data_IF_458217445227
#
_entry.id   IF_458217445227
#
_cell.length_a   1.000
_cell.length_b   1.000
_cell.length_c   1.000
_cell.angle_alpha   90.00
_cell.angle_beta   90.00
_cell.angle_gamma   90.00
#
_symmetry.space_group_name_H-M   'P 1'
#
loop_
_entity.id
_entity.type
_entity.pdbx_description
1 polymer ?
#
# COMPACT_ATOMS: atom_id res chain seq x y z
N UNK A 1 -38.91 -9.46 6.55
CA UNK A 1 -37.96 -7.62 5.89
C UNK A 1 -38.98 -6.56 6.61
N UNK A 2 -38.53 -5.53 7.22
CA UNK A 2 -39.19 -4.73 7.68
C UNK A 2 -40.01 -3.77 6.47
N UNK A 3 -39.32 -3.80 5.49
CA UNK A 3 -39.14 -2.74 4.46
C UNK A 3 -39.16 -3.35 2.78
N UNK A 4 -39.13 -4.57 2.96
CA UNK A 4 -38.26 -5.16 1.60
C UNK A 4 -37.01 -5.54 1.24
N UNK A 5 -36.33 -6.11 0.25
CA UNK A 5 -35.37 -6.54 -0.08
C UNK A 5 -34.61 -5.26 -1.66
N UNK A 6 -34.72 -4.10 -0.62
CA UNK A 6 -33.64 -2.96 -1.28
C UNK A 6 -32.26 -2.93 -1.37
N UNK A 7 -31.21 -3.86 -0.49
CA UNK A 7 -30.13 -3.72 -0.72
C UNK A 7 -29.22 -5.29 -0.51
N UNK A 8 -28.15 -5.47 -1.78
CA UNK A 8 -27.64 -6.39 -1.81
C UNK A 8 -26.72 -6.66 -0.69
N UNK A 9 -26.42 -7.74 -0.15
CA UNK A 9 -25.32 -8.07 1.06
C UNK A 9 -24.10 -8.01 0.52
N UNK A 10 -23.44 -6.65 0.72
CA UNK A 10 -21.94 -6.68 0.28
C UNK A 10 -21.24 -7.99 0.89
N UNK A 11 -20.48 -8.46 -0.33
CA UNK A 11 -19.36 -9.42 0.32
C UNK A 11 -18.31 -8.95 0.46
N UNK A 12 -17.68 -9.17 1.23
CA UNK A 12 -15.80 -9.19 1.64
C UNK A 12 -14.77 -9.66 0.46
N UNK A 13 -13.43 -8.42 -0.14
CA UNK A 13 -12.86 -9.13 -0.53
C UNK A 13 -11.39 -8.97 -0.35
N UNK A 14 -10.82 -10.11 0.44
CA UNK A 14 -9.95 -10.54 0.80
C UNK A 14 -8.37 -10.31 -0.35
N UNK A 15 -7.36 -9.49 0.82
CA UNK A 15 -6.23 -9.76 0.18
C UNK A 15 -5.09 -9.90 0.91
N UNK A 16 -4.00 -10.61 -0.03
CA UNK A 16 -2.81 -11.52 1.16
C UNK A 16 -1.90 -10.72 1.71
N UNK A 17 -2.06 -9.12 1.56
CA UNK A 17 -1.01 -8.11 2.37
C UNK A 17 -2.16 -7.41 2.52
N UNK A 18 -2.52 -7.41 3.92
CA UNK A 18 -3.88 -6.69 4.30
C UNK A 18 -3.05 -5.13 5.17
N UNK A 19 -1.84 -5.27 5.14
CA UNK A 19 -1.50 -3.98 6.21
C UNK A 19 0.47 -4.02 6.06
N UNK A 20 0.81 -2.97 5.61
CA UNK A 20 1.91 -2.44 5.17
C UNK A 20 2.87 -1.98 6.69
N UNK A 21 3.96 -2.13 6.86
CA UNK A 21 4.41 -2.34 8.16
C UNK A 21 5.03 -0.39 7.84
N UNK A 22 5.14 1.01 8.50
CA UNK A 22 6.12 1.91 8.36
C UNK A 22 7.72 1.60 8.78
N UNK A 23 8.52 2.56 8.58
CA UNK A 23 9.91 2.59 8.65
C UNK A 23 9.99 1.71 10.24
N UNK A 24 9.47 2.44 10.96
CA UNK A 24 9.71 2.30 12.69
C UNK A 24 9.27 0.42 12.99
N UNK A 25 8.26 -0.70 12.14
CA UNK A 25 7.63 -1.94 12.60
C UNK A 25 6.41 -0.91 12.43
N UNK A 26 5.61 0.02 13.09
CA UNK A 26 4.38 0.19 13.26
C UNK A 26 3.45 0.31 12.46
N UNK A 27 2.06 0.34 11.90
CA UNK A 27 1.43 1.26 11.26
C UNK A 27 1.85 1.94 10.09
N UNK A 28 2.02 1.45 9.28
CA UNK A 28 2.30 3.05 8.41
C UNK A 28 1.38 3.82 8.13
N UNK A 29 1.63 5.08 8.58
CA UNK A 29 0.74 6.52 9.23
C UNK A 29 1.61 7.93 8.70
N UNK A 30 0.95 8.41 8.19
CA UNK A 30 1.38 9.80 8.31
C UNK A 30 1.64 10.71 9.87
N UNK A 31 0.54 10.24 10.79
CA UNK A 31 1.14 10.56 12.11
C UNK A 31 2.27 10.08 12.85
N UNK A 32 2.36 8.87 12.29
CA UNK A 32 3.73 8.22 12.94
C UNK A 32 4.71 8.42 12.76
N UNK A 33 4.74 9.63 12.01
CA UNK A 33 5.58 10.77 10.81
C UNK A 33 7.08 9.03 10.40
N UNK A 34 6.16 7.95 9.76
CA UNK A 34 6.79 6.25 9.58
C UNK A 34 6.39 6.04 8.08
N UNK A 35 5.90 6.93 7.20
CA UNK A 35 5.70 6.70 6.31
C UNK A 35 6.05 7.01 4.91
N UNK A 36 6.30 5.95 3.54
CA UNK A 36 6.61 6.23 2.36
C UNK A 36 5.62 6.91 1.86
N UNK A 37 5.86 7.96 0.76
CA UNK A 37 4.86 8.49 0.50
C UNK A 37 4.42 8.02 -1.17
N UNK A 38 3.69 7.91 -2.07
CA UNK A 38 3.82 8.01 -3.55
C UNK A 38 4.42 8.77 -4.58
N UNK A 39 4.45 9.86 -3.82
CA UNK A 39 5.23 10.79 -4.16
C UNK A 39 6.88 11.12 -3.90
N UNK A 40 7.09 10.90 -3.14
CA UNK A 40 8.74 10.07 -2.44
C UNK A 40 9.48 10.00 -3.93
N UNK A 41 10.54 11.23 -4.08
CA UNK A 41 11.67 11.18 -4.89
C UNK A 41 12.48 9.80 -4.51
N UNK A 42 13.03 8.89 -5.43
CA UNK A 42 14.18 7.89 -5.24
C UNK A 42 14.85 7.94 -4.12
N UNK A 43 15.65 8.88 -3.81
CA UNK A 43 16.23 9.52 -2.80
C UNK A 43 15.89 9.60 -1.51
N UNK A 44 14.66 9.91 -1.18
CA UNK A 44 13.60 10.08 0.29
C UNK A 44 13.06 8.61 0.16
N UNK A 45 12.33 7.97 -1.11
CA UNK A 45 12.56 6.36 -0.71
C UNK A 45 14.00 5.68 0.02
N UNK A 46 14.89 5.92 -0.46
CA UNK A 46 16.48 5.00 0.18
C UNK A 46 16.70 5.74 1.20
N UNK A 47 16.37 7.31 1.36
CA UNK A 47 16.48 7.60 2.68
C UNK A 47 15.64 7.39 3.65
N UNK A 48 14.52 6.82 3.62
CA UNK A 48 13.71 6.24 4.47
C UNK A 48 13.57 4.48 4.61
N UNK A 49 13.95 4.00 4.18
CA UNK A 49 13.78 2.40 4.17
C UNK A 49 15.43 1.71 4.55
N UNK A 50 16.09 2.91 4.52
CA UNK A 50 17.40 2.19 4.53
C UNK A 50 17.63 2.10 6.38
N UNK A 51 17.11 3.25 7.19
CA UNK A 51 17.14 2.98 8.38
C UNK A 51 16.26 1.96 9.23
N UNK A 52 15.30 1.76 7.90
CA UNK A 52 13.93 0.88 8.67
C UNK A 52 14.46 -0.31 9.72
N UNK A 53 13.58 -0.45 10.77
CA UNK A 53 13.92 -1.47 11.40
C UNK A 53 13.66 -2.92 10.96
N UNK A 54 14.34 -4.14 11.43
CA UNK A 54 14.60 -5.06 10.87
C UNK A 54 14.49 -5.89 11.80
N UNK A 55 14.28 -7.28 11.87
CA UNK A 55 14.90 -8.43 12.86
C UNK A 55 15.53 -8.01 14.52
N UNK A 56 14.82 -7.86 15.16
CA UNK A 56 15.52 -7.92 16.54
C UNK A 56 16.57 -8.14 16.89
N UNK A 57 16.35 -9.72 16.51
CA UNK A 57 17.73 -11.12 16.49
C UNK A 57 18.71 -10.82 15.81
N UNK A 58 18.72 -10.17 14.68
CA UNK A 58 19.37 -10.02 13.71
C UNK A 58 20.92 -8.94 14.03
N UNK A 59 21.61 -8.68 14.87
CA UNK A 59 22.01 -7.75 15.70
C UNK A 59 23.67 -7.88 14.87
N UNK A 60 23.76 -8.67 14.68
CA UNK A 60 25.20 -9.03 13.73
C UNK A 60 25.16 -8.92 11.77
N UNK A 61 25.73 -8.89 11.33
CA UNK A 61 25.64 -9.62 9.87
C UNK A 61 25.55 -10.96 9.70
N UNK A 62 26.16 -12.18 10.61
CA UNK A 62 26.29 -12.99 10.54
C UNK A 62 25.21 -14.23 11.37
N UNK A 63 24.12 -13.08 11.90
CA UNK A 63 23.13 -13.63 13.11
C UNK A 63 22.76 -14.03 12.00
N UNK A 64 21.74 -15.01 11.70
CA UNK A 64 20.50 -15.69 11.53
C UNK A 64 18.74 -14.55 11.34
N UNK A 65 17.99 -14.49 10.69
CA UNK A 65 17.22 -13.70 10.58
C UNK A 65 15.79 -14.63 10.78
N UNK A 66 14.67 -13.93 11.02
CA UNK A 66 13.49 -14.54 10.51
C UNK A 66 12.41 -13.58 9.70
N UNK A 67 11.97 -13.80 8.36
CA UNK A 67 11.96 -12.89 7.83
C UNK A 67 10.04 -12.08 8.16
N UNK A 68 9.82 -13.26 8.72
CA UNK A 68 8.18 -13.07 8.80
C UNK A 68 8.18 -12.01 9.74
N UNK A 69 9.18 -11.81 11.19
CA UNK A 69 9.08 -11.11 11.59
C UNK A 69 9.69 -9.52 11.70
N UNK A 70 10.24 -9.15 10.22
CA UNK A 70 10.89 -8.23 9.79
C UNK A 70 9.94 -7.40 9.30
N UNK A 71 10.09 -6.06 10.03
CA UNK A 71 8.81 -5.34 9.17
C UNK A 71 9.10 -4.98 7.60
N UNK A 72 10.57 -4.61 7.35
CA UNK A 72 10.76 -4.83 5.65
C UNK A 72 10.50 -5.73 4.57
N UNK A 73 10.52 -7.16 5.45
CA UNK A 73 9.94 -8.10 4.59
C UNK A 73 8.24 -7.81 4.17
N UNK A 74 7.25 -7.09 5.16
CA UNK A 74 6.14 -6.72 4.69
C UNK A 74 5.87 -5.79 3.55
N UNK A 75 6.89 -5.39 3.15
CA UNK A 75 7.05 -4.05 1.78
C UNK A 75 7.41 -5.02 0.41
N UNK A 76 8.79 -6.24 1.17
CA UNK A 76 9.17 -7.72 -0.25
C UNK A 76 7.66 -8.43 -0.25
N UNK A 77 6.51 -8.77 0.75
CA UNK A 77 5.33 -9.75 0.38
C UNK A 77 4.91 -8.47 -0.60
N UNK A 78 4.57 -6.92 -0.41
CA UNK A 78 3.60 -6.06 -1.00
C UNK A 78 4.30 -5.91 -3.17
N UNK A 79 5.71 -6.02 -2.99
CA UNK A 79 6.24 -5.51 -4.66
C UNK A 79 7.41 -6.40 -4.60
N UNK A 80 8.03 -7.14 -3.56
CA UNK A 80 8.58 -7.95 -5.29
C UNK A 80 8.28 -9.17 -4.90
N UNK A 81 8.58 -10.11 -6.32
CA UNK A 81 8.09 -11.29 -7.13
C UNK A 81 8.20 -12.77 -6.09
N UNK A 82 7.65 -13.37 -5.91
CA UNK A 82 7.53 -14.35 -5.28
C UNK A 82 9.15 -15.25 -4.92
N UNK A 83 9.12 -15.76 -6.06
CA UNK A 83 10.93 -16.52 -6.56
C UNK A 83 12.12 -15.32 -5.95
N UNK A 84 12.02 -14.15 -5.65
CA UNK A 84 12.95 -12.97 -5.40
C UNK A 84 12.69 -12.87 -3.81
N UNK A 85 11.63 -13.21 -3.36
CA UNK A 85 11.20 -12.79 -2.10
C UNK A 85 11.48 -14.13 -1.66
N UNK A 86 11.45 -15.41 -1.73
CA UNK A 86 11.85 -16.55 -0.95
C UNK A 86 13.61 -17.04 -1.70
N UNK A 87 14.26 -15.99 -2.40
CA UNK A 87 15.59 -16.47 -2.35
C UNK A 87 16.00 -15.46 -1.66
N UNK A 88 15.59 -14.22 -1.08
CA UNK A 88 16.07 -13.21 0.42
C UNK A 88 15.69 -13.57 1.66
N UNK A 89 14.47 -14.65 1.64
CA UNK A 89 14.09 -15.13 2.72
C UNK A 89 14.89 -16.30 3.24
N UNK A 90 15.64 -17.06 2.30
CA UNK A 90 16.41 -18.13 2.70
C UNK A 90 18.09 -17.26 2.88
N UNK A 91 18.47 -16.09 1.51
CA UNK A 91 19.57 -15.44 2.70
C UNK A 91 19.45 -14.77 4.21
N UNK A 92 18.23 -14.52 4.34
CA UNK A 92 17.96 -13.64 5.41
C UNK A 92 18.23 -15.06 6.39
N UNK A 93 17.43 -15.83 6.42
CA UNK A 93 17.51 -17.12 7.48
C UNK A 93 18.65 -18.05 7.41
N UNK A 94 19.86 -17.99 6.36
CA UNK A 94 21.35 -18.54 6.68
C UNK A 94 22.32 -17.90 7.12
N UNK A 95 22.18 -16.15 7.12
CA UNK A 95 22.84 -15.06 7.08
C UNK A 95 23.63 -14.80 5.75
N UNK A 96 22.75 -15.20 4.50
CA UNK A 96 24.19 -15.35 3.75
C UNK A 96 23.89 -14.19 3.25
N UNK A 97 22.79 -13.23 3.18
CA UNK A 97 23.21 -11.84 2.60
C UNK A 97 22.37 -10.62 3.84
N UNK A 98 23.24 -9.05 3.47
CA UNK A 98 23.19 -8.48 4.53
C UNK A 98 21.83 -7.88 4.41
N UNK A 99 21.22 -7.10 5.71
CA UNK A 99 19.78 -6.17 5.76
C UNK A 99 19.98 -5.32 5.15
N UNK A 100 20.90 -4.39 4.82
CA UNK A 100 20.82 -3.56 4.00
C UNK A 100 21.20 -4.22 2.30
N UNK A 101 21.65 -5.23 1.77
CA UNK A 101 21.33 -5.56 0.49
C UNK A 101 20.44 -6.08 0.14
N UNK A 102 19.65 -6.46 1.41
CA UNK A 102 18.08 -6.89 1.45
C UNK A 102 17.00 -5.90 0.75
N UNK A 103 17.37 -4.49 1.76
CA UNK A 103 16.59 -3.18 1.58
C UNK A 103 17.14 -3.15 0.17
N UNK A 104 18.18 -3.14 -0.38
CA UNK A 104 18.41 -2.88 -1.86
C UNK A 104 17.26 -2.68 -2.81
N UNK A 105 16.76 -4.43 -2.42
CA UNK A 105 15.84 -4.90 -3.65
C UNK A 105 14.93 -4.41 -3.54
N UNK A 106 14.19 -3.74 -2.57
CA UNK A 106 12.83 -3.76 -2.37
C UNK A 106 13.05 -2.11 -2.42
N UNK A 107 13.83 -1.05 -2.35
CA UNK A 107 14.08 0.40 -2.74
C UNK A 107 13.94 0.35 -4.36
N UNK A 108 14.61 -0.54 -4.64
CA UNK A 108 14.76 -0.33 -6.27
C UNK A 108 13.28 -0.87 -7.02
N UNK A 109 13.10 -1.97 -5.97
CA UNK A 109 11.65 -2.21 -6.69
C UNK A 109 10.31 -1.12 -6.63
N UNK A 110 10.17 -0.58 -5.29
CA UNK A 110 9.51 0.22 -4.88
C UNK A 110 9.96 1.64 -5.83
N UNK A 111 10.79 1.90 -6.27
CA UNK A 111 10.96 3.33 -7.16
C UNK A 111 10.67 2.88 -8.31
N UNK A 112 11.08 1.94 -9.11
CA UNK A 112 10.15 1.04 -10.76
C UNK A 112 8.68 1.46 -10.46
N UNK A 113 8.39 0.58 -9.49
CA UNK A 113 7.18 0.34 -9.18
C UNK A 113 6.52 1.95 -9.32
N UNK A 114 6.63 2.74 -8.75
CA UNK A 114 6.13 4.03 -7.91
C UNK A 114 6.42 5.27 -9.42
N UNK A 115 7.21 4.94 -10.22
CA UNK A 115 7.65 5.82 -11.36
C UNK A 115 6.67 6.21 -12.55
N UNK A 116 5.74 4.81 -12.72
CA UNK A 116 4.94 5.28 -13.54
C UNK A 116 3.56 6.37 -13.17
N UNK A 117 3.32 6.22 -11.72
CA UNK A 117 2.48 7.21 -11.49
C UNK A 117 2.76 8.37 -10.52
N UNK A 118 4.13 8.67 -10.24
CA UNK A 118 4.96 10.28 -10.34
C UNK A 118 5.25 10.88 -11.52
N UNK A 119 5.12 9.88 -12.58
CA UNK A 119 4.45 10.29 -14.40
C UNK A 119 3.54 11.02 -14.21
N UNK A 120 2.32 10.25 -14.59
CA UNK A 120 1.14 10.98 -14.41
C UNK A 120 0.56 11.46 -13.53
N UNK A 121 1.54 11.80 -11.97
CA UNK A 121 0.79 12.59 -11.34
C UNK A 121 1.39 14.21 -11.49
N UNK A 122 2.70 14.29 -12.13
CA UNK A 122 3.49 15.35 -12.82
C UNK A 122 2.62 15.91 -14.25
N UNK A 123 1.88 14.90 -14.83
CA UNK A 123 1.15 15.06 -15.57
C UNK A 123 -0.26 16.02 -14.96
N UNK A 124 -0.74 15.93 -14.12
CA UNK A 124 -1.93 16.32 -13.68
C UNK A 124 -1.84 17.82 -12.82
N UNK A 125 -0.98 17.87 -12.45
CA UNK A 125 -0.06 18.76 -11.55
C UNK A 125 0.46 19.72 -13.01
N UNK A 126 0.81 19.86 -14.22
CA UNK A 126 0.43 20.86 -15.40
C UNK A 126 -0.81 21.40 -15.55
N UNK A 127 -2.23 20.22 -15.54
CA UNK A 127 -3.26 20.65 -15.68
C UNK A 127 -4.21 20.26 -14.30
N UNK A 128 -4.25 20.74 -13.03
CA UNK A 128 -5.09 20.87 -11.56
C UNK A 128 -6.34 20.81 -12.30
N UNK A 129 -6.70 21.80 -13.44
CA UNK A 129 -8.58 21.23 -13.63
C UNK A 129 -9.28 20.41 -13.96
N UNK A 130 -8.26 19.50 -14.73
CA UNK A 130 -8.08 17.81 -15.18
C UNK A 130 -8.65 17.02 -14.14
N UNK A 131 -8.25 17.29 -12.67
CA UNK A 131 -8.61 16.81 -11.59
C UNK A 131 -9.95 16.88 -11.32
N UNK A 132 -10.25 18.08 -11.22
CA UNK A 132 -11.76 18.56 -10.82
C UNK A 132 -12.53 18.23 -11.72
N UNK A 133 -12.00 18.23 -12.82
CA UNK A 133 -13.42 17.51 -13.72
C UNK A 133 -13.51 16.50 -13.96
N UNK A 134 -12.74 15.31 -13.03
CA UNK A 134 -12.71 13.79 -13.18
C UNK A 134 -13.74 13.75 -12.29
N UNK A 135 -13.33 14.53 -10.85
CA UNK A 135 -14.29 14.50 -9.48
C UNK A 135 -15.37 14.84 -9.83
N UNK A 136 -15.74 15.59 -10.61
CA UNK A 136 -17.03 16.45 -10.75
C UNK A 136 -18.15 15.05 -11.78
N UNK A 137 -17.57 14.72 -12.82
CA UNK A 137 -17.92 14.06 -13.43
C UNK A 137 -18.34 11.96 -12.73
N UNK A 138 -17.37 12.15 -11.60
CA UNK A 138 -17.37 10.86 -11.08
C UNK A 138 -18.75 10.70 -9.89
N UNK A 139 -18.69 12.33 -9.68
CA UNK A 139 -19.83 13.03 -7.87
C UNK A 139 -21.06 12.95 -9.18
N UNK A 140 -21.56 13.37 -10.55
CA UNK A 140 -22.69 13.17 -11.40
C UNK A 140 -23.13 11.79 -11.39
N UNK A 141 -22.25 10.86 -12.03
CA UNK A 141 -22.34 9.79 -12.15
C UNK A 141 -22.90 8.35 -10.17
N UNK A 142 -22.20 9.29 -9.45
CA UNK A 142 -22.87 8.47 -8.16
C UNK A 142 -23.52 9.16 -8.11
N UNK A 143 -24.31 10.38 -7.87
CA UNK A 143 -25.06 10.91 -7.68
C UNK A 143 -26.56 10.58 -7.99
N UNK A 144 -26.70 10.20 -9.13
CA UNK A 144 -27.44 9.66 -10.61
C UNK A 144 -28.04 8.00 -9.47
N UNK A 145 -26.50 7.38 -9.20
CA UNK A 145 -26.97 6.11 -8.68
C UNK A 145 -27.73 5.81 -7.58
N UNK A 146 -27.07 7.10 -6.39
CA UNK A 146 -27.56 7.13 -5.12
C UNK A 146 -29.12 7.83 -5.28
N UNK A 147 -29.30 7.98 -5.62
CA UNK A 147 -30.69 8.92 -6.20
C UNK A 147 -32.01 8.07 -6.40
N UNK A 148 -31.24 6.89 -7.44
CA UNK A 148 -32.14 5.51 -7.67
C UNK A 148 -32.26 5.18 -6.53
N UNK A 149 -31.13 4.44 -5.67
CA UNK A 149 -31.60 3.54 -4.48
C UNK A 149 -32.30 4.38 -3.29
N UNK A 150 -32.11 6.05 -3.08
CA UNK A 150 -32.83 6.37 -2.54
C UNK A 150 -34.29 6.54 -3.04
N UNK A 151 -34.59 6.42 -3.90
CA UNK A 151 -36.05 6.25 -4.51
C UNK A 151 -36.50 5.30 -4.11
N UNK A 152 -35.91 4.20 -4.60
CA UNK A 152 -36.63 2.79 -3.64
C UNK A 152 -36.59 2.95 -2.31
N UNK A 153 -35.50 3.26 -1.41
CA UNK A 153 -35.73 3.44 -0.07
C UNK A 153 -36.33 4.34 0.52
N UNK A 154 -36.86 5.40 0.03
CA UNK A 154 -38.08 6.48 0.29
C UNK A 154 -39.79 5.70 0.09
N UNK A 155 -39.90 4.93 -1.20
CA UNK A 155 -40.70 4.06 -1.02
C UNK A 155 -40.58 3.33 -0.36
N UNK A 156 -40.12 2.38 -0.09
CA UNK A 156 -40.24 1.42 0.93
C UNK A 156 -40.20 1.70 2.23
N UNK A 157 -39.92 3.29 2.77
CA UNK A 157 -40.55 3.47 4.20
C UNK A 157 -41.78 4.64 4.03
N UNK A 158 -42.07 4.36 3.25
CA UNK A 158 -44.14 5.19 2.90
C UNK A 158 -43.73 6.70 3.11
N UNK A 159 -42.40 6.95 2.12
CA UNK A 159 -41.70 8.73 2.01
C UNK A 159 -41.89 9.08 0.77
#
# INVERSE_FOLDING_TARGET
>A
RLYGEIFPEPQMLLTEVPRLAGTDGRKMSNSFHNAIYLSDPPEEIRAKISPMKTDTRRKRKTDPGVPDDCPVFTLHKAFVEEEKREELAQGCRTAGIGCLECKNVVIDKLIETLAPSQEKRREFDKNPKKVWDIIEEGNRKARKTAQKTMEEVRKAIGL
#
